data_IF_694072172720
#
_entry.id   IF_694072172720
#
_cell.length_a   1.000
_cell.length_b   1.000
_cell.length_c   1.000
_cell.angle_alpha   90.00
_cell.angle_beta   90.00
_cell.angle_gamma   90.00
#
_symmetry.space_group_name_H-M   'P 1'
#
loop_
_entity.id
_entity.type
_entity.pdbx_description
1 polymer ?
#
# COMPACT_ATOMS: atom_id res chain seq x y z
N UNK A 1 20.07 3.15 -17.67
CA UNK A 1 18.16 2.60 -16.91
C UNK A 1 18.40 3.26 -15.91
N UNK A 2 16.66 3.81 -15.67
CA UNK A 2 16.55 4.05 -14.66
C UNK A 2 16.33 3.35 -13.44
N UNK A 3 17.21 4.42 -12.25
CA UNK A 3 16.92 3.00 -10.76
C UNK A 3 15.20 2.16 -10.61
N UNK A 4 15.25 1.00 -10.37
CA UNK A 4 13.65 0.68 -10.38
C UNK A 4 13.24 1.06 -8.85
N UNK A 5 12.11 1.11 -9.08
CA UNK A 5 10.94 1.58 -7.85
C UNK A 5 11.27 0.94 -6.85
N UNK A 6 11.04 1.47 -5.81
CA UNK A 6 11.37 0.42 -4.13
C UNK A 6 10.19 0.88 -3.33
N UNK A 7 9.10 -0.52 -3.33
CA UNK A 7 8.26 -0.60 -2.56
C UNK A 7 8.12 -1.31 -1.00
N UNK A 8 7.92 -0.59 -0.33
CA UNK A 8 8.29 -0.61 0.91
C UNK A 8 6.34 -1.54 1.44
N UNK A 9 6.66 -2.53 1.70
CA UNK A 9 5.49 -3.65 2.50
C UNK A 9 5.76 -3.50 3.83
N UNK A 10 4.81 -3.24 4.95
CA UNK A 10 4.08 -3.82 5.86
C UNK A 10 3.29 -4.64 5.69
N UNK A 11 2.94 -6.36 5.69
CA UNK A 11 2.26 -7.22 5.75
C UNK A 11 2.49 -8.52 6.84
N UNK A 12 2.03 -9.70 5.95
CA UNK A 12 2.21 -10.69 6.71
C UNK A 12 3.59 -11.87 6.08
N UNK A 13 4.22 -10.66 5.18
CA UNK A 13 5.55 -11.14 4.93
C UNK A 13 5.96 -11.49 3.28
N UNK A 14 6.70 -12.11 2.63
CA UNK A 14 7.05 -12.50 1.02
C UNK A 14 6.68 -13.43 0.63
N UNK A 15 6.33 -13.79 -0.50
CA UNK A 15 6.57 -15.29 -1.12
C UNK A 15 7.51 -15.58 -2.06
N UNK A 16 7.78 -16.93 -1.58
CA UNK A 16 9.33 -17.28 -2.34
C UNK A 16 9.24 -16.92 -4.13
N UNK A 17 7.72 -16.94 -4.88
CA UNK A 17 7.98 -17.02 -6.27
C UNK A 17 7.81 -15.52 -6.27
N UNK A 18 8.35 -14.85 -5.35
CA UNK A 18 8.97 -13.41 -5.43
C UNK A 18 10.54 -12.65 -5.18
N UNK A 19 11.23 -13.94 -4.78
CA UNK A 19 12.33 -13.44 -4.38
C UNK A 19 13.51 -12.91 -4.82
N UNK A 20 13.56 -12.71 -6.51
CA UNK A 20 14.37 -11.89 -7.19
C UNK A 20 14.12 -10.65 -7.29
N UNK A 21 12.41 -10.48 -6.58
CA UNK A 21 12.01 -9.06 -6.46
C UNK A 21 12.11 -8.41 -5.33
N UNK A 22 12.31 -9.51 -4.21
CA UNK A 22 12.91 -8.80 -2.88
C UNK A 22 14.10 -8.47 -2.34
N UNK A 23 14.36 -6.92 -2.46
CA UNK A 23 15.52 -6.92 -1.90
C UNK A 23 16.19 -7.08 -0.82
N UNK A 24 15.58 -6.49 0.33
CA UNK A 24 15.27 -6.36 1.86
C UNK A 24 13.76 -7.40 2.61
N UNK A 25 14.40 -7.96 3.79
CA UNK A 25 13.01 -8.59 4.42
C UNK A 25 13.42 -8.63 5.62
N UNK A 26 12.38 -8.01 6.64
CA UNK A 26 12.75 -8.04 8.46
C UNK A 26 11.46 -9.01 8.43
N UNK A 27 11.59 -9.58 9.47
CA UNK A 27 10.53 -9.90 10.77
C UNK A 27 10.24 -9.30 11.72
N UNK A 28 9.09 -9.08 12.04
CA UNK A 28 9.29 -7.79 13.52
C UNK A 28 8.13 -8.76 14.24
N UNK A 29 7.72 -9.78 13.84
CA UNK A 29 6.82 -10.84 14.61
C UNK A 29 7.27 -11.28 15.56
N UNK A 30 6.88 -11.67 16.91
CA UNK A 30 7.78 -12.40 17.93
C UNK A 30 8.44 -13.80 17.34
N UNK A 31 9.62 -13.88 18.13
CA UNK A 31 10.19 -14.96 17.32
C UNK A 31 11.18 -14.61 16.43
N UNK A 32 10.94 -13.72 15.14
CA UNK A 32 11.36 -13.14 14.13
C UNK A 32 11.26 -14.37 13.20
N UNK A 33 12.59 -14.43 12.06
CA UNK A 33 12.27 -15.56 11.24
C UNK A 33 12.90 -15.56 9.70
N UNK A 34 12.57 -15.93 8.62
CA UNK A 34 12.80 -15.58 7.06
C UNK A 34 12.09 -14.32 6.85
N UNK A 35 10.46 -13.63 8.14
CA UNK A 35 9.99 -13.03 6.73
C UNK A 35 9.70 -13.39 6.20
N UNK A 36 9.58 -14.75 5.60
CA UNK A 36 8.27 -15.45 4.80
C UNK A 36 6.78 -15.45 4.78
N UNK A 37 6.07 -14.96 4.27
CA UNK A 37 4.54 -15.42 4.13
C UNK A 37 4.36 -16.81 4.09
N UNK A 38 3.26 -16.93 5.31
CA UNK A 38 2.41 -18.03 5.89
C UNK A 38 1.50 -17.91 5.83
N UNK A 39 0.62 -16.42 6.09
CA UNK A 39 -0.47 -16.47 5.95
C UNK A 39 -1.24 -16.17 4.57
N UNK A 40 -0.61 -15.79 3.45
CA UNK A 40 -0.66 -15.67 2.22
C UNK A 40 -1.58 -14.27 1.70
N UNK A 41 -1.70 -13.13 2.58
CA UNK A 41 -2.25 -11.89 2.64
C UNK A 41 -1.18 -10.80 1.79
N UNK A 42 0.15 -11.06 2.44
CA UNK A 42 1.34 -10.50 2.14
C UNK A 42 1.49 -10.75 0.22
N UNK A 43 1.37 -11.87 0.09
CA UNK A 43 1.83 -12.61 -0.89
C UNK A 43 0.72 -12.03 -1.78
N UNK A 44 -0.68 -12.33 -1.33
CA UNK A 44 -1.38 -10.86 -2.80
C UNK A 44 -1.26 -10.04 -3.28
N UNK A 45 -0.87 -9.52 -1.61
CA UNK A 45 -0.06 -7.71 -2.22
C UNK A 45 0.53 -7.62 -2.66
N UNK A 46 1.31 -8.46 -2.56
CA UNK A 46 2.41 -7.92 -3.33
C UNK A 46 2.64 -8.58 -5.12
N UNK A 47 1.60 -9.48 -5.59
CA UNK A 47 1.31 -10.35 -6.50
C UNK A 47 0.54 -8.82 -7.20
N UNK A 48 -0.76 -7.95 -6.68
CA UNK A 48 -1.08 -7.12 -7.21
C UNK A 48 -0.47 -5.99 -7.37
N UNK A 49 0.71 -5.72 -6.88
CA UNK A 49 1.69 -4.64 -6.98
C UNK A 49 2.45 -4.89 -8.26
N UNK A 50 2.79 -6.05 -8.31
CA UNK A 50 3.66 -6.77 -9.24
C UNK A 50 3.46 -6.96 -10.30
N UNK A 51 1.66 -6.86 -10.82
CA UNK A 51 1.23 -6.69 -12.03
C UNK A 51 0.71 -5.59 -12.72
N UNK A 52 1.40 -4.40 -11.78
CA UNK A 52 1.06 -2.98 -11.98
C UNK A 52 2.37 -2.81 -12.71
N UNK A 53 3.32 -2.77 -12.17
CA UNK A 53 4.93 -2.12 -11.85
C UNK A 53 5.83 -3.49 -12.17
N UNK A 54 6.19 -4.03 -13.18
CA UNK A 54 6.78 -5.38 -13.11
C UNK A 54 8.24 -5.09 -13.27
N UNK A 55 8.61 -4.15 -12.65
CA UNK A 55 10.21 -3.38 -12.90
C UNK A 55 10.55 -3.30 -11.03
N UNK A 56 9.09 -3.05 -10.22
CA UNK A 56 9.30 -2.87 -9.39
C UNK A 56 10.00 -3.64 -8.01
N UNK A 57 10.94 -3.13 -6.97
CA UNK A 57 11.29 -3.98 -6.25
C UNK A 57 11.07 -4.02 -4.90
N UNK A 58 10.86 -4.55 -4.04
CA UNK A 58 10.52 -4.75 -3.17
C UNK A 58 11.19 -5.10 -1.44
N UNK A 59 11.02 -4.33 -0.24
CA UNK A 59 11.38 -4.31 0.73
C UNK A 59 10.34 -4.83 1.55
N UNK A 60 10.38 -5.64 2.23
CA UNK A 60 8.73 -6.50 2.73
C UNK A 60 9.43 -6.73 4.54
N UNK A 61 8.72 -5.73 5.48
CA UNK A 61 8.68 -5.74 6.68
C UNK A 61 7.54 -6.62 7.05
N UNK A 62 7.74 -7.80 7.67
CA UNK A 62 6.25 -8.90 8.40
C UNK A 62 6.35 -8.67 9.60
N UNK A 63 4.58 -8.12 9.69
CA UNK A 63 4.55 -7.42 11.14
C UNK A 63 3.20 -8.74 11.59
N UNK A 64 2.54 -9.49 10.57
CA UNK A 64 1.49 -10.54 10.60
C UNK A 64 2.23 -11.53 10.57
N UNK A 65 2.50 -12.49 11.72
CA UNK A 65 2.22 -13.92 12.13
C UNK A 65 1.44 -14.64 11.04
N UNK A 66 1.18 -15.83 12.01
CA UNK A 66 -0.31 -16.50 11.89
C UNK A 66 -1.58 -15.79 11.60
N UNK A 67 -1.46 -14.86 12.12
CA UNK A 67 -2.74 -13.80 12.09
C UNK A 67 -2.84 -12.41 11.64
N UNK A 68 -3.84 -11.60 11.20
CA UNK A 68 -3.91 -10.51 10.57
C UNK A 68 -4.03 -9.65 12.00
N UNK A 69 -2.97 -10.00 13.24
CA UNK A 69 -3.09 -9.04 14.22
C UNK A 69 -1.40 -8.67 14.90
N UNK A 70 -1.15 -7.30 15.17
CA UNK A 70 -0.11 -6.82 15.72
C UNK A 70 -0.49 -5.47 16.50
N UNK A 71 0.72 -5.05 17.08
CA UNK A 71 1.16 -3.85 17.69
C UNK A 71 1.16 -2.44 17.43
N UNK A 72 0.98 -1.65 17.39
CA UNK A 72 1.15 0.11 16.72
C UNK A 72 2.27 0.24 16.69
N UNK A 73 3.28 0.23 17.66
CA UNK A 73 4.40 0.47 17.75
C UNK A 73 5.39 -0.35 16.73
N UNK A 74 5.20 -1.76 16.61
CA UNK A 74 5.34 -2.69 15.84
C UNK A 74 5.86 -2.28 14.48
N UNK A 75 4.50 -2.05 14.38
CA UNK A 75 3.98 -0.94 12.85
C UNK A 75 5.09 0.11 12.14
N UNK A 76 4.93 0.87 13.84
CA UNK A 76 6.21 1.89 13.48
C UNK A 76 7.13 1.79 12.88
N UNK A 77 7.90 0.94 14.23
CA UNK A 77 9.03 0.10 13.89
C UNK A 77 9.61 0.09 12.39
N UNK A 78 8.40 -0.68 12.08
CA UNK A 78 8.67 -1.18 10.56
C UNK A 78 8.79 -0.20 9.28
N UNK A 79 7.94 0.78 9.72
CA UNK A 79 7.47 2.04 8.70
C UNK A 79 8.87 2.37 9.14
N UNK A 80 9.45 2.80 10.44
CA UNK A 80 10.93 3.53 9.64
C UNK A 80 12.14 2.48 9.17
N UNK A 81 11.97 1.38 9.73
CA UNK A 81 12.87 0.40 8.64
C UNK A 81 12.80 0.65 7.09
N UNK A 82 11.54 0.34 6.89
CA UNK A 82 11.10 0.72 5.52
C UNK A 82 12.06 1.99 5.05
N UNK A 83 11.44 3.03 5.56
CA UNK A 83 12.51 4.50 5.24
C UNK A 83 14.14 4.02 5.39
N UNK A 84 14.41 3.56 6.08
CA UNK A 84 15.64 3.17 6.23
C UNK A 84 16.60 2.22 5.04
N UNK A 85 16.25 1.34 4.42
CA UNK A 85 16.21 0.81 3.20
C UNK A 85 15.83 1.55 2.16
N UNK A 86 15.57 2.45 2.36
CA UNK A 86 15.42 3.58 1.11
C UNK A 86 14.04 3.49 0.14
N UNK A 87 13.06 2.50 0.74
CA UNK A 87 11.40 3.03 0.16
C UNK A 87 11.08 4.08 -0.38
N UNK A 88 10.64 4.04 -1.36
CA UNK A 88 9.93 5.02 -2.32
C UNK A 88 8.69 5.52 -2.29
N UNK A 89 7.59 4.18 -2.04
CA UNK A 89 6.86 3.83 -1.94
C UNK A 89 6.36 3.45 -0.68
N UNK A 90 5.38 3.60 0.41
CA UNK A 90 5.71 2.51 1.31
C UNK A 90 3.84 2.44 1.81
N UNK A 91 3.40 0.66 0.83
CA UNK A 91 1.93 0.48 1.41
C UNK A 91 1.55 -0.27 2.40
N UNK A 92 0.36 0.66 3.24
CA UNK A 92 0.09 0.39 4.59
C UNK A 92 -1.48 -0.28 4.85
N UNK A 93 -1.67 -1.63 4.19
CA UNK A 93 -2.95 -2.34 4.33
C UNK A 93 -3.32 -2.23 5.07
N UNK A 94 -3.52 -1.68 6.18
CA UNK A 94 -4.37 -1.94 7.59
C UNK A 94 -5.06 -0.62 8.01
N UNK A 95 -5.35 -0.53 8.98
CA UNK A 95 -6.25 0.33 9.73
C UNK A 95 -6.76 0.30 11.27
N UNK A 96 -6.25 1.32 12.11
CA UNK A 96 -6.62 1.34 13.46
C UNK A 96 -7.69 2.77 13.93
N UNK A 97 -9.11 2.15 14.35
CA UNK A 97 -9.72 3.50 14.59
C UNK A 97 -9.21 4.82 15.28
N UNK A 98 -7.97 4.56 16.50
CA UNK A 98 -7.50 5.16 17.36
C UNK A 98 -5.74 5.45 16.78
N UNK A 99 -5.61 6.89 17.23
CA UNK A 99 -4.36 7.45 16.79
C UNK A 99 -3.28 6.54 17.90
N UNK A 100 -2.25 5.96 17.39
CA UNK A 100 -1.34 5.71 17.74
C UNK A 100 0.03 6.61 18.03
N UNK A 101 0.86 7.96 18.80
CA UNK A 101 1.46 8.64 18.67
C UNK A 101 3.07 7.75 17.54
N UNK A 102 3.31 6.63 18.15
CA UNK A 102 4.77 5.92 17.52
C UNK A 102 3.95 6.13 16.28
N UNK A 103 3.38 5.51 16.02
CA UNK A 103 2.39 5.25 14.47
C UNK A 103 2.35 6.38 13.61
N UNK A 104 2.26 7.33 14.35
CA UNK A 104 1.79 8.93 13.58
C UNK A 104 3.56 9.31 13.21
N UNK A 105 4.45 9.64 14.49
CA UNK A 105 5.52 10.19 14.60
C UNK A 105 6.34 9.25 13.30
N UNK A 106 6.58 7.74 13.15
CA UNK A 106 7.05 7.00 11.54
C UNK A 106 6.23 7.83 10.38
N UNK A 107 4.88 7.83 10.39
CA UNK A 107 4.43 7.73 9.43
C UNK A 107 4.90 9.47 8.88
N UNK A 108 5.06 10.68 9.84
CA UNK A 108 5.67 11.71 9.64
C UNK A 108 6.69 11.56 9.35
N UNK A 109 7.94 11.12 9.87
CA UNK A 109 9.04 10.80 9.29
C UNK A 109 9.35 10.31 7.71
N UNK A 110 8.86 9.29 7.29
CA UNK A 110 8.71 9.02 6.46
C UNK A 110 8.25 9.94 5.36
N UNK A 111 6.99 10.20 5.41
CA UNK A 111 6.89 11.37 4.50
C UNK A 111 8.03 12.81 4.23
N UNK A 112 8.32 12.83 5.69
CA UNK A 112 9.68 14.02 5.80
C UNK A 112 10.73 13.82 4.58
N UNK A 113 10.93 12.44 4.69
CA UNK A 113 12.54 11.07 4.16
C UNK A 113 11.48 11.79 2.66
N UNK A 114 10.38 11.94 2.18
CA UNK A 114 10.14 12.10 0.68
C UNK A 114 9.63 10.61 0.30
N UNK A 115 9.28 9.79 1.50
CA UNK A 115 7.95 8.24 0.71
C UNK A 115 7.17 8.42 0.65
N UNK A 116 6.17 8.45 -0.20
CA UNK A 116 4.92 8.27 -0.96
C UNK A 116 4.32 6.92 0.28
N UNK A 117 3.55 7.61 1.47
CA UNK A 117 2.65 6.62 2.31
C UNK A 117 1.07 6.49 1.62
N UNK A 118 1.07 5.31 1.21
CA UNK A 118 -0.23 4.61 0.37
C UNK A 118 -0.86 3.76 1.37
N UNK A 119 -1.66 4.45 2.05
CA UNK A 119 -2.97 3.63 3.45
C UNK A 119 -3.99 3.55 3.24
N UNK A 120 -4.40 2.61 3.35
CA UNK A 120 -6.17 1.90 2.99
C UNK A 120 -7.15 2.64 4.54
N UNK A 121 -7.98 3.18 3.67
CA UNK A 121 -9.70 3.63 4.07
C UNK A 121 -11.12 3.06 3.80
N UNK A 122 -11.39 2.61 4.87
CA UNK A 122 -12.80 1.72 4.77
C UNK A 122 -13.67 2.70 3.71
N UNK A 123 -14.77 2.00 2.95
CA UNK A 123 -15.39 3.29 2.41
C UNK A 123 -16.61 3.39 2.65
N UNK A 124 -17.00 2.90 4.21
CA UNK A 124 -17.87 3.75 5.25
C UNK A 124 -17.27 3.90 6.25
N UNK A 125 -18.01 4.60 7.34
CA UNK A 125 -17.53 5.12 8.54
C UNK A 125 -16.82 5.53 8.67
N UNK A 126 -16.12 5.96 10.33
CA UNK A 126 -14.68 6.95 10.53
C UNK A 126 -13.52 6.54 9.90
N UNK A 127 -12.59 7.84 9.95
CA UNK A 127 -11.39 8.03 9.39
C UNK A 127 -10.55 6.83 10.34
N UNK A 128 -9.10 5.84 9.60
CA UNK A 128 -8.82 5.25 10.39
C UNK A 128 -7.07 5.48 10.23
N UNK A 129 -6.51 5.02 11.00
CA UNK A 129 -4.92 5.36 10.89
C UNK A 129 -4.24 4.25 10.28
N UNK A 130 -3.21 4.50 9.29
CA UNK A 130 -2.75 5.45 9.30
C UNK A 130 -2.95 6.32 8.15
N UNK A 131 -4.24 6.10 7.97
CA UNK A 131 -4.85 6.54 6.72
C UNK A 131 -5.12 7.89 6.37
N UNK A 132 -5.45 8.14 7.87
CA UNK A 132 -5.93 9.98 8.32
C UNK A 132 -4.59 10.79 8.75
N UNK A 133 -3.48 10.23 8.64
CA UNK A 133 -2.57 11.12 9.13
C UNK A 133 -2.07 11.68 8.08
N UNK A 134 -1.52 13.27 8.12
CA UNK A 134 -1.16 13.64 7.28
C UNK A 134 -0.06 13.15 6.11
N UNK A 135 -0.39 13.97 4.89
CA UNK A 135 0.70 13.47 3.96
C UNK A 135 0.64 11.95 3.64
N UNK A 136 -0.63 11.31 3.96
CA UNK A 136 -1.06 9.71 3.21
C UNK A 136 -1.48 10.29 1.94
N UNK A 137 -1.89 9.06 1.71
CA UNK A 137 -2.53 8.72 0.31
C UNK A 137 -3.60 7.76 0.72
N UNK A 138 -4.92 8.29 0.73
CA UNK A 138 -5.77 7.39 1.29
C UNK A 138 -6.73 6.67 0.38
N UNK A 139 -6.03 5.33 0.15
CA UNK A 139 -6.56 4.57 -0.69
C UNK A 139 -8.13 3.38 -0.06
N UNK A 140 -9.18 3.59 -0.86
CA UNK A 140 -9.91 3.20 -1.14
C UNK A 140 -10.53 1.86 -2.11
N UNK A 141 -11.01 0.58 -1.66
CA UNK A 141 -11.20 -0.38 -2.76
C UNK A 141 -12.25 0.14 -3.29
N UNK A 142 -12.30 0.17 -4.82
CA UNK A 142 -13.22 0.71 -5.19
C UNK A 142 -13.78 -0.52 -6.41
N UNK A 143 -14.96 -1.16 -6.36
CA UNK A 143 -15.62 -2.46 -7.28
C UNK A 143 -15.82 -1.73 -8.80
N UNK A 144 -15.79 -0.50 -9.38
CA UNK A 144 -16.04 0.27 -10.64
C UNK A 144 -15.06 -0.35 -11.10
N UNK A 145 -13.63 0.03 -10.56
CA UNK A 145 -12.17 -0.31 -10.85
C UNK A 145 -11.56 -2.10 -11.65
N UNK A 146 -11.49 -2.45 -12.36
CA UNK A 146 -10.57 -3.55 -12.41
C UNK A 146 -8.90 -3.31 -12.04
N UNK A 147 -8.31 -4.60 -12.10
CA UNK A 147 -6.48 -4.43 -12.20
C UNK A 147 -6.23 -3.48 -13.19
N UNK A 148 -5.57 -2.16 -12.89
CA UNK A 148 -4.47 -1.87 -13.55
C UNK A 148 -5.40 -0.34 -13.68
N UNK A 149 -7.04 -0.70 -13.18
CA UNK A 149 -7.99 0.87 -13.04
C UNK A 149 -7.51 1.47 -11.61
N UNK A 150 -7.61 2.72 -11.58
CA UNK A 150 -8.11 3.95 -10.26
C UNK A 150 -8.92 4.40 -10.31
N UNK A 151 -9.73 4.94 -9.20
CA UNK A 151 -10.57 6.25 -9.60
C UNK A 151 -10.16 7.61 -8.74
N UNK A 152 -10.47 8.25 -9.21
CA UNK A 152 -10.18 10.06 -8.35
C UNK A 152 -11.49 9.93 -7.40
N UNK A 153 -11.16 10.13 -6.42
CA UNK A 153 -12.62 9.93 -5.04
C UNK A 153 -12.81 11.33 -5.03
N UNK A 154 -11.69 11.95 -4.51
CA UNK A 154 -11.82 13.28 -3.96
C UNK A 154 -12.18 13.99 -2.70
N UNK A 155 -12.67 12.69 -2.41
CA UNK A 155 -13.43 12.53 -1.00
C UNK A 155 -12.63 12.41 0.74
N UNK A 156 -13.92 13.75 1.63
CA UNK A 156 -12.85 13.80 2.57
C UNK A 156 -12.28 12.74 3.56
N UNK A 157 -12.87 11.73 3.38
CA UNK A 157 -12.16 10.69 3.38
C UNK A 157 -11.07 9.56 2.64
N UNK A 158 -11.29 9.80 1.42
CA UNK A 158 -10.54 9.04 0.48
C UNK A 158 -10.05 9.71 -1.01
N UNK A 159 -9.00 9.33 -0.79
CA UNK A 159 -8.33 10.39 -1.96
C UNK A 159 -8.90 10.11 -3.99
N UNK A 160 -8.27 8.23 -3.41
CA UNK A 160 -8.26 7.55 -4.43
C UNK A 160 -9.06 6.35 -4.41
N UNK A 161 -9.50 5.73 -5.25
CA UNK A 161 -10.40 4.26 -4.94
C UNK A 161 -9.34 3.34 -6.14
N UNK A 162 -9.27 1.87 -6.03
CA UNK A 162 -8.38 1.40 -6.79
C UNK A 162 -8.95 -0.29 -6.76
N UNK A 163 -8.82 -1.41 -7.69
CA UNK A 163 -9.37 -2.87 -7.59
C UNK A 163 -9.48 -3.35 -6.37
N UNK A 164 -10.41 -4.14 -5.90
CA UNK A 164 -10.63 -4.70 -4.94
C UNK A 164 -10.02 -6.20 -4.81
N UNK A 165 -9.79 -6.59 -6.19
CA UNK A 165 -9.59 -8.35 -6.61
C UNK A 165 -8.12 -8.16 -6.80
N UNK A 166 -7.85 -10.21 -6.35
CA UNK A 166 -6.54 -10.52 -6.63
C UNK A 166 -6.32 -10.38 -8.27
N UNK A 167 -5.23 -10.29 -8.73
CA UNK A 167 -4.73 -10.69 -10.39
C UNK A 167 -5.42 -12.20 -10.47
N UNK A 168 -6.05 -12.70 -10.13
CA UNK A 168 -6.69 -13.66 -10.65
C UNK A 168 -8.05 -13.96 -10.39
N UNK A 169 -8.30 -12.88 -10.14
CA UNK A 169 -9.97 -12.33 -10.49
C UNK A 169 -11.04 -13.23 -9.33
N UNK A 170 -10.09 -13.84 -8.02
CA UNK A 170 -10.75 -14.31 -7.11
C UNK A 170 -11.84 -13.50 -6.50
N UNK A 171 -12.89 -13.56 -6.19
CA UNK A 171 -13.56 -12.30 -5.13
C UNK A 171 -13.65 -13.08 -3.93
N UNK A 172 -13.61 -13.99 -3.51
CA UNK A 172 -13.12 -14.79 -2.13
C UNK A 172 -12.67 -13.83 -1.26
N UNK A 173 -11.02 -13.53 -1.80
CA UNK A 173 -10.04 -12.85 -0.95
C UNK A 173 -10.33 -11.34 -1.81
N UNK A 174 -11.50 -10.54 -2.21
CA UNK A 174 -11.30 -9.57 -2.52
C UNK A 174 -11.30 -9.07 -1.08
N UNK A 175 -10.84 -7.33 -1.29
CA UNK A 175 -10.71 -6.65 -0.23
C UNK A 175 -9.73 -5.19 -0.48
N UNK A 176 -10.15 -4.31 0.80
CA UNK A 176 -9.92 -3.26 0.88
C UNK A 176 -8.24 -3.17 1.02
N UNK A 177 -7.30 -3.85 1.35
CA UNK A 177 -6.37 -4.19 1.27
C UNK A 177 -5.38 -4.54 -0.10
N UNK A 178 -6.27 -4.83 -0.97
CA UNK A 178 -5.99 -5.01 -2.35
C UNK A 178 -6.38 -3.44 -2.93
N UNK A 179 -7.11 -3.03 -3.08
CA UNK A 179 -7.50 -1.60 -3.22
C UNK A 179 -6.41 -0.62 -2.61
N UNK A 180 -5.62 -0.90 -1.58
CA UNK A 180 -4.25 -0.13 -1.74
C UNK A 180 -3.34 -0.55 -2.29
N UNK A 181 -3.26 -2.07 -2.10
CA UNK A 181 -2.08 -2.39 -2.90
C UNK A 181 -1.96 -2.16 -4.51
N UNK A 182 -3.51 -2.62 -4.85
CA UNK A 182 -3.15 -1.99 -6.64
C UNK A 182 -3.01 -0.33 -6.55
N UNK A 183 -3.17 0.42 -5.84
CA UNK A 183 -3.00 1.80 -6.02
C UNK A 183 -1.35 1.54 -5.92
N UNK A 184 -0.93 1.39 -4.84
CA UNK A 184 0.73 1.38 -4.90
C UNK A 184 1.18 1.24 -5.38
N UNK A 185 1.10 0.12 -6.52
CA UNK A 185 1.60 -0.83 -7.73
C UNK A 185 1.11 0.35 -8.79
N UNK A 186 0.22 1.30 -8.91
CA UNK A 186 -0.10 2.33 -9.87
C UNK A 186 0.57 3.23 -9.60
N UNK A 187 1.16 3.74 -8.63
CA UNK A 187 1.84 4.94 -7.85
C UNK A 187 3.64 4.35 -8.54
N UNK A 188 3.89 3.24 -8.07
CA UNK A 188 5.05 2.27 -8.40
C UNK A 188 5.03 2.44 -10.20
N UNK A 189 3.85 2.09 -10.54
CA UNK A 189 3.94 2.30 -12.13
C UNK A 189 4.16 3.50 -12.57
N UNK A 190 3.56 4.16 -12.38
CA UNK A 190 3.41 5.91 -12.58
C UNK A 190 5.02 6.58 -12.48
N UNK A 191 5.92 6.33 -11.36
CA UNK A 191 7.08 6.67 -11.03
C UNK A 191 8.23 6.03 -11.93
N UNK A 192 7.84 4.56 -12.40
CA UNK A 192 8.91 4.05 -13.41
C UNK A 192 8.75 4.64 -14.86
N UNK A 193 7.47 5.14 -15.53
CA UNK A 193 6.96 6.00 -16.49
C UNK A 193 7.49 7.31 -16.44
N UNK A 194 8.57 7.73 -15.77
CA UNK A 194 9.06 8.99 -15.13
C UNK A 194 7.73 10.33 -14.72
N UNK A 195 7.55 10.05 -14.30
CA UNK A 195 6.55 11.11 -13.46
C UNK A 195 7.57 11.37 -12.02
N UNK A 196 7.58 12.11 -11.61
CA UNK A 196 8.70 12.75 -10.42
C UNK A 196 8.52 12.44 -9.45
N UNK A 197 9.80 11.95 -8.87
CA UNK A 197 9.10 11.27 -7.28
C UNK A 197 8.72 12.23 -6.32
N UNK A 198 7.72 13.08 -6.32
CA UNK A 198 6.92 14.11 -5.61
C UNK A 198 5.83 13.74 -5.16
N UNK A 199 5.28 14.15 -4.52
CA UNK A 199 3.47 14.18 -3.90
C UNK A 199 2.72 14.58 -4.92
N UNK A 200 3.24 16.05 -5.08
CA UNK A 200 2.18 16.57 -6.02
C UNK A 200 1.92 16.14 -7.40
N UNK A 201 3.17 15.57 -8.07
CA UNK A 201 3.41 15.05 -9.40
C UNK A 201 2.78 13.69 -9.58
N UNK A 202 2.81 13.00 -8.42
CA UNK A 202 2.35 11.53 -8.25
C UNK A 202 0.69 11.68 -8.48
N UNK A 203 0.09 12.48 -7.04
CA UNK A 203 -1.22 12.98 -7.27
C UNK A 203 -2.19 13.52 -8.31
N UNK A 204 -1.50 14.28 -9.19
CA UNK A 204 -1.52 14.95 -10.34
C UNK A 204 -2.12 13.65 -11.44
N UNK A 205 -1.08 12.85 -11.51
CA UNK A 205 -1.08 12.07 -12.96
C UNK A 205 -1.95 10.68 -12.49
N UNK A 206 -2.15 10.51 -10.70
CA UNK A 206 -3.39 9.19 -10.70
C UNK A 206 -4.64 10.54 -10.82
N UNK A 207 -4.72 11.66 -10.69
CA UNK A 207 -6.08 12.43 -11.12
C UNK A 207 -6.19 12.54 -12.79
N UNK A 208 -5.27 12.40 -13.32
CA UNK A 208 -5.28 12.58 -15.05
C UNK A 208 -5.29 11.55 -15.61
N UNK A 209 -4.98 10.03 -15.09
CA UNK A 209 -4.99 9.08 -15.29
C UNK A 209 -6.47 8.30 -14.62
N UNK A 210 -7.22 8.56 -13.89
CA UNK A 210 -8.60 7.72 -13.00
C UNK A 210 -9.25 7.72 -14.48
N UNK A 211 -9.86 6.33 -14.03
CA UNK A 211 -10.68 5.64 -14.84
C UNK A 211 -11.96 6.06 -14.68
N UNK A 212 -12.18 6.68 -13.42
CA UNK A 212 -13.85 7.18 -12.83
C UNK A 212 -13.37 8.27 -11.85
N UNK A 213 -14.02 9.23 -12.12
CA UNK A 213 -14.05 10.40 -11.28
C UNK A 213 -15.37 10.53 -10.06
N UNK A 214 -15.43 10.99 -9.18
CA UNK A 214 -16.33 10.92 -7.73
C UNK A 214 -17.02 9.43 -7.45
N UNK A 215 -17.56 9.36 -6.35
CA UNK A 215 -18.02 8.05 -6.07
C UNK A 215 -18.78 7.32 -6.66
N UNK A 216 -18.70 5.89 -6.63
CA UNK A 216 -20.03 5.44 -7.19
C UNK A 216 -21.23 5.56 -6.76
N UNK A 217 -22.36 5.56 -7.86
CA UNK A 217 -23.84 6.17 -7.78
C UNK A 217 -24.45 5.11 -8.32
N UNK A 218 -25.07 4.20 -7.78
CA UNK A 218 -25.31 2.93 -8.28
C UNK A 218 -26.60 3.52 -8.39
N UNK A 219 -27.25 3.70 -9.21
CA UNK A 219 -28.61 3.84 -10.23
C UNK A 219 -29.74 2.86 -9.72
N UNK A 220 -30.78 3.19 -8.94
CA UNK A 220 -31.93 2.15 -8.46
C UNK A 220 -32.47 1.42 -9.29
#
# INVERSE_FOLDING_TARGET
MAEPVRVGVVDSGWPLALQDRVLAAQSFVAGGGDAMDRLGHGARTLQAMTALAPDARFVVAQVFGEALRTDMATVARAVDWLVKEGATVINLSLGVRQDYPALRAACERAVASGCLLVASTPARGDPVFPAAYPGAIRAMGDARCTPGQHSALLLPHADFGACVLPPDGDRAHAGASLGCAHLSGRVAALLAGGVARDRAAVWQALVDSAAFHGPERRTR
#
